data_IF_915995436713
#
_entry.id   IF_915995436713
#
_cell.length_a   1.000
_cell.length_b   1.000
_cell.length_c   1.000
_cell.angle_alpha   90.00
_cell.angle_beta   90.00
_cell.angle_gamma   90.00
#
_symmetry.space_group_name_H-M   'P 1'
#
loop_
_entity.id
_entity.type
_entity.pdbx_description
1 polymer ?
#
# COMPACT_ATOMS: atom_id res chain seq x y z
N UNK A 1 6.70 15.84 9.50
CA UNK A 1 6.96 14.34 8.51
C UNK A 1 5.78 13.35 8.65
N UNK A 2 4.78 13.51 7.43
CA UNK A 2 3.65 12.60 7.14
C UNK A 2 3.99 11.69 7.57
N UNK A 3 3.87 10.84 8.56
CA UNK A 3 3.77 9.33 8.99
C UNK A 3 2.73 8.76 8.17
N UNK A 4 2.80 7.39 8.10
CA UNK A 4 1.94 6.18 7.31
C UNK A 4 0.62 6.73 8.49
N UNK A 5 -0.44 7.06 8.22
CA UNK A 5 -1.20 7.80 8.96
C UNK A 5 -2.59 6.98 9.18
N UNK A 6 -3.21 6.83 7.90
CA UNK A 6 -4.05 5.64 8.05
C UNK A 6 -3.74 4.34 8.05
N UNK A 7 -4.16 3.64 8.84
CA UNK A 7 -3.96 1.95 9.26
C UNK A 7 -5.75 1.80 8.91
N UNK A 8 -5.93 0.22 8.67
CA UNK A 8 -6.58 -0.29 9.05
C UNK A 8 -6.77 -2.14 8.80
N UNK A 9 -7.62 -2.90 8.75
CA UNK A 9 -7.88 -4.36 8.11
C UNK A 9 -7.87 -4.29 6.75
N UNK A 10 -7.06 -5.41 5.98
CA UNK A 10 -7.20 -5.70 4.50
C UNK A 10 -8.06 -5.85 3.98
N UNK A 11 -9.35 -4.61 4.02
CA UNK A 11 -10.97 -5.48 3.63
C UNK A 11 -11.29 -4.49 2.75
N UNK A 12 -12.49 -4.93 1.44
CA UNK A 12 -12.90 -3.63 0.64
C UNK A 12 -13.30 -2.58 1.34
N UNK A 13 -13.92 -2.78 2.31
CA UNK A 13 -14.56 -1.95 3.25
C UNK A 13 -13.93 -1.00 3.80
N UNK A 14 -12.57 -0.72 4.46
CA UNK A 14 -11.35 -0.01 4.79
C UNK A 14 -11.22 0.55 3.70
N UNK A 15 -10.54 -0.15 2.38
CA UNK A 15 -9.92 0.41 1.13
C UNK A 15 -10.95 1.46 0.80
N UNK A 16 -12.41 1.18 0.66
CA UNK A 16 -12.95 2.18 -0.11
C UNK A 16 -13.46 3.82 1.10
N UNK A 17 -13.16 3.38 2.23
CA UNK A 17 -12.72 4.85 2.97
C UNK A 17 -11.67 5.69 2.64
N UNK A 18 -10.50 5.04 1.93
CA UNK A 18 -8.97 5.78 1.51
C UNK A 18 -9.47 7.06 1.03
N UNK A 19 -9.17 8.74 1.54
CA UNK A 19 -9.39 9.30 0.64
C UNK A 19 -8.52 9.33 -0.62
N UNK A 20 -9.09 9.47 -1.86
CA UNK A 20 -8.63 9.49 -3.28
C UNK A 20 -8.24 10.65 -4.02
N UNK A 21 -8.10 12.18 -3.41
CA UNK A 21 -7.83 13.20 -3.58
C UNK A 21 -6.12 13.70 -3.76
N UNK A 22 -5.74 12.60 -3.72
CA UNK A 22 -3.96 12.66 -3.90
C UNK A 22 -3.23 11.14 -3.87
N UNK A 23 -2.32 11.07 -4.95
CA UNK A 23 -1.32 9.88 -4.84
C UNK A 23 -1.26 9.52 -3.53
N UNK A 24 -0.83 8.13 -3.43
CA UNK A 24 -0.53 7.42 -1.95
C UNK A 24 0.78 6.72 -2.48
N UNK A 25 1.44 6.52 -1.29
CA UNK A 25 1.97 4.91 -0.90
C UNK A 25 1.62 4.09 0.06
N UNK A 26 1.26 2.81 -0.30
CA UNK A 26 0.88 2.36 1.12
C UNK A 26 1.59 0.98 0.98
N UNK A 27 1.76 0.05 2.26
CA UNK A 27 2.03 -1.01 3.18
C UNK A 27 1.49 -1.56 3.51
N UNK A 28 1.26 -2.82 3.03
CA UNK A 28 0.47 -4.08 3.27
C UNK A 28 1.18 -5.42 4.15
N UNK A 29 0.41 -5.20 5.65
CA UNK A 29 1.36 -6.06 6.62
C UNK A 29 0.39 -7.47 6.23
N UNK A 30 1.59 -8.59 6.85
CA UNK A 30 0.86 -9.80 8.17
C UNK A 30 0.68 -9.82 9.32
N UNK A 31 0.02 -10.89 9.57
CA UNK A 31 -0.41 -11.18 11.19
C UNK A 31 0.43 -10.52 12.03
N UNK A 32 1.35 -11.09 11.98
CA UNK A 32 2.83 -10.38 12.91
C UNK A 32 2.90 -9.02 12.29
N UNK A 33 2.30 -8.19 11.54
CA UNK A 33 2.72 -6.90 11.64
C UNK A 33 3.84 -6.14 10.81
N UNK A 34 4.68 -7.30 9.83
CA UNK A 34 6.14 -7.01 9.05
C UNK A 34 5.51 -6.58 7.53
N UNK A 35 5.94 -5.48 7.32
CA UNK A 35 6.05 -5.04 5.57
C UNK A 35 6.12 -6.16 4.73
N UNK A 36 4.99 -6.39 4.07
CA UNK A 36 5.45 -7.78 3.46
C UNK A 36 5.09 -7.56 1.44
N UNK A 37 4.48 -6.15 1.10
CA UNK A 37 3.99 -5.56 0.39
C UNK A 37 4.50 -4.05 0.52
N UNK A 38 5.05 -3.34 -0.58
CA UNK A 38 5.01 -2.01 -0.62
C UNK A 38 4.39 -1.63 -2.12
N UNK A 39 3.53 -0.47 -1.95
CA UNK A 39 2.94 -0.06 -3.79
C UNK A 39 2.75 1.42 -3.47
N UNK A 40 2.15 2.08 -4.53
CA UNK A 40 1.79 3.36 -4.65
C UNK A 40 0.59 2.96 -5.96
N UNK A 41 -0.27 3.95 -5.47
CA UNK A 41 -1.53 4.31 -6.27
C UNK A 41 -2.08 5.59 -6.47
N UNK A 42 -2.25 5.55 -8.03
CA UNK A 42 -2.47 7.44 -8.22
C UNK A 42 -3.18 7.60 -7.72
N UNK A 43 -3.85 9.27 -7.70
CA UNK A 43 -5.05 9.89 -7.50
C UNK A 43 -6.25 9.16 -8.20
N UNK A 44 -7.47 9.33 -7.39
CA UNK A 44 -8.57 7.92 -7.95
C UNK A 44 -8.60 6.89 -8.08
N UNK A 45 -7.48 5.90 -8.01
CA UNK A 45 -6.74 4.67 -8.38
C UNK A 45 -6.87 4.31 -7.28
N UNK A 46 -6.86 4.61 -5.64
CA UNK A 46 -6.40 3.90 -4.57
C UNK A 46 -7.05 2.60 -4.33
N UNK A 47 -8.41 2.88 -4.31
CA UNK A 47 -9.53 1.97 -4.21
C UNK A 47 -8.95 0.44 -4.41
N UNK A 48 -9.61 0.81 -6.26
CA UNK A 48 -9.17 0.19 -7.12
C UNK A 48 -7.40 -0.57 -7.52
N UNK A 49 -6.52 0.11 -6.97
CA UNK A 49 -5.32 -0.39 -6.88
C UNK A 49 -5.00 -1.55 -5.56
N UNK A 50 -5.84 -1.21 -4.19
CA UNK A 50 -5.21 -1.46 -2.78
C UNK A 50 -6.52 -3.15 -2.98
N UNK A 51 -7.97 -2.90 -3.77
CA UNK A 51 -8.24 -4.15 -4.08
C UNK A 51 -7.77 -5.04 -5.38
N UNK A 52 -7.16 -4.91 -5.85
CA UNK A 52 -6.27 -5.98 -6.87
C UNK A 52 -5.25 -6.51 -6.42
N UNK A 53 -5.21 -6.10 -4.80
CA UNK A 53 -4.12 -6.95 -4.20
C UNK A 53 -4.92 -8.30 -2.25
N UNK A 54 -6.27 -8.03 -2.85
CA UNK A 54 -6.95 -8.70 -1.71
C UNK A 54 -7.23 -10.42 -1.89
N UNK A 55 -7.36 -10.53 -1.33
CA UNK A 55 -7.80 -12.24 -1.13
C UNK A 55 -9.15 -12.70 -2.64
N UNK A 56 -8.53 -13.25 -3.32
CA UNK A 56 -9.27 -14.03 -4.51
C UNK A 56 -9.16 -12.86 -6.06
N UNK A 57 -8.18 -12.34 -6.15
CA UNK A 57 -7.89 -11.38 -7.14
C UNK A 57 -6.26 -11.58 -7.78
N UNK A 58 -6.24 -11.29 -8.82
CA UNK A 58 -4.95 -12.05 -9.45
C UNK A 58 -3.72 -11.43 -9.14
N UNK A 59 -3.61 -10.41 -8.42
CA UNK A 59 -1.90 -10.29 -7.94
C UNK A 59 -2.41 -10.08 -5.99
N UNK A 60 -3.28 -11.03 -5.98
CA UNK A 60 -3.63 -11.37 -4.67
C UNK A 60 -2.34 -11.51 -3.54
N UNK A 61 -2.39 -10.65 -2.33
CA UNK A 61 -0.85 -10.90 -1.60
C UNK A 61 -1.22 -12.14 -0.29
N UNK A 62 -0.33 -13.10 -0.50
CA UNK A 62 -0.82 -13.92 0.73
C UNK A 62 -0.81 -13.39 2.40
N UNK A 63 -1.54 -13.77 2.69
CA UNK A 63 -0.90 -13.43 4.21
C UNK A 63 -1.89 -11.86 4.96
N UNK A 64 -1.62 -11.05 3.61
CA UNK A 64 -2.41 -9.92 3.92
C UNK A 64 -3.31 -9.83 5.03
N UNK A 65 -2.76 -8.92 5.97
CA UNK A 65 -4.18 -8.64 7.01
C UNK A 65 -4.33 -7.18 7.57
N UNK A 66 -3.40 -6.06 7.40
CA UNK A 66 -3.61 -5.25 7.81
C UNK A 66 -2.80 -4.39 6.62
N UNK A 67 -3.14 -2.74 6.24
CA UNK A 67 -2.86 -1.71 5.74
C UNK A 67 -2.17 -0.63 5.99
N UNK A 68 -1.40 0.17 6.06
CA UNK A 68 -1.22 1.55 6.59
C UNK A 68 -0.67 2.36 4.82
N UNK A 69 -1.05 3.51 5.16
CA UNK A 69 -0.94 4.66 3.70
C UNK A 69 -0.42 5.71 4.11
N UNK A 70 0.47 7.10 3.03
CA UNK A 70 0.23 7.99 3.39
C UNK A 70 0.16 8.44 2.21
N UNK A 71 -0.40 9.85 2.33
CA UNK A 71 -0.77 10.70 0.92
C UNK A 71 0.45 11.65 0.74
N UNK A 72 0.23 11.71 -0.50
CA UNK A 72 2.12 12.58 -1.02
C UNK A 72 1.42 13.50 -1.99
N UNK A 73 2.34 14.78 -2.20
CA UNK A 73 1.68 15.71 -3.21
C UNK A 73 2.24 15.45 -4.99
N UNK A 74 2.72 14.09 -4.88
CA UNK A 74 2.66 14.20 -6.58
C UNK A 74 3.36 12.47 -6.60
N UNK A 75 3.07 12.09 -7.38
CA UNK A 75 3.04 10.32 -8.01
C UNK A 75 5.10 10.01 -7.67
N UNK A 76 5.23 11.34 -8.35
CA UNK A 76 7.03 11.32 -8.46
C UNK A 76 7.73 11.11 -6.70
N UNK A 77 6.98 11.67 -6.22
CA UNK A 77 7.22 11.90 -4.60
C UNK A 77 7.15 10.75 -4.10
N UNK A 78 5.68 9.78 -4.24
CA UNK A 78 5.37 8.41 -3.83
C UNK A 78 6.62 7.29 -4.23
N UNK A 79 6.58 7.33 -5.65
CA UNK A 79 7.85 6.86 -6.27
C UNK A 79 9.09 6.48 -5.40
N UNK A 80 9.51 7.86 -5.34
CA UNK A 80 10.35 7.93 -4.44
C UNK A 80 10.59 7.31 -3.26
N UNK A 81 9.82 7.79 -2.25
CA UNK A 81 9.59 6.88 -1.12
C UNK A 81 9.26 5.42 -1.32
N UNK A 82 8.68 4.51 -2.65
CA UNK A 82 8.29 3.53 -2.27
C UNK A 82 9.65 2.88 -2.50
N UNK A 83 10.53 3.24 -3.76
CA UNK A 83 12.02 2.93 -3.83
C UNK A 83 12.92 2.89 -2.66
N UNK A 84 12.71 3.64 -1.97
CA UNK A 84 13.48 3.52 -0.48
C UNK A 84 12.73 2.70 0.60
N UNK A 85 11.49 2.68 0.69
CA UNK A 85 11.31 1.89 1.67
C UNK A 85 11.01 0.22 1.21
N UNK A 86 11.18 -0.22 -0.26
CA UNK A 86 11.30 -1.29 -0.89
C UNK A 86 12.69 -1.64 -0.35
N UNK A 87 13.80 -0.56 -0.35
CA UNK A 87 15.17 -0.98 -0.45
C UNK A 87 15.59 -1.30 1.71
N UNK A 88 14.81 -0.38 1.97
CA UNK A 88 14.92 -0.23 3.57
C UNK A 88 14.23 -1.85 4.22
N UNK A 89 13.37 -2.25 3.93
CA UNK A 89 12.48 -2.97 4.52
C UNK A 89 12.35 -4.51 3.53
N UNK A 90 12.47 -4.61 2.60
CA UNK A 90 12.72 -5.30 1.52
C UNK A 90 11.83 -6.41 1.45
N UNK A 91 10.51 -5.94 1.44
CA UNK A 91 8.82 -6.27 1.75
C UNK A 91 9.26 -7.89 0.74
N UNK A 92 8.75 -8.71 1.11
CA UNK A 92 8.78 -10.47 0.59
C UNK A 92 7.73 -10.78 -1.18
N UNK A 93 6.84 -9.59 -1.09
CA UNK A 93 6.21 -10.19 -2.54
C UNK A 93 6.24 -8.66 -3.46
N UNK A 94 7.58 -7.58 -2.77
CA UNK A 94 7.86 -6.46 -4.10
C UNK A 94 9.03 -7.29 -4.96
N UNK A 95 8.50 -7.21 -6.36
CA UNK A 95 9.57 -7.76 -7.51
C UNK A 95 10.80 -7.28 -6.97
N UNK A 96 11.98 -7.49 -6.67
CA UNK A 96 13.25 -6.81 -6.83
C UNK A 96 13.72 -6.87 -8.32
N UNK A 97 13.74 -5.87 -9.14
CA UNK A 97 13.99 -5.22 -10.44
C UNK A 97 15.64 -4.96 -10.00
#
# INVERSE_FOLDING_TARGET
>A
MNKFSHKGSFTKRNIDKIPVDKPIIYKIKNLAGENVYTGIAKKGRVPKRLGEHLPGSKDAIPGAKTFSIKQKLSIESAKREEKRVIKDENPKYNEQE
#
